data_IF_706324239260
#
_entry.id   IF_706324239260
#
_cell.length_a   1.000
_cell.length_b   1.000
_cell.length_c   1.000
_cell.angle_alpha   90.00
_cell.angle_beta   90.00
_cell.angle_gamma   90.00
#
_symmetry.space_group_name_H-M   'P 1'
#
loop_
_entity.id
_entity.type
_entity.pdbx_description
1 polymer ?
#
# COMPACT_ATOMS: atom_id res chain seq x y z
N UNK A 1 -2.57 3.45 18.58
CA UNK A 1 -1.72 2.73 18.34
C UNK A 1 -0.96 2.10 17.47
N UNK A 2 -0.14 1.38 17.72
CA UNK A 2 0.82 1.09 16.55
C UNK A 2 0.81 -1.07 16.14
N UNK A 3 0.01 -1.42 15.02
CA UNK A 3 -0.26 -2.79 15.43
C UNK A 3 0.35 -3.56 13.96
N UNK A 4 1.41 -4.15 13.95
CA UNK A 4 2.24 -5.08 13.35
C UNK A 4 1.82 -6.61 13.05
N UNK A 5 2.21 -6.86 12.39
CA UNK A 5 2.38 -8.14 11.43
C UNK A 5 3.53 -8.66 11.65
N UNK A 6 3.96 -9.45 12.42
CA UNK A 6 5.68 -9.90 12.70
C UNK A 6 5.65 -11.66 12.66
N UNK A 7 6.53 -12.03 12.85
CA UNK A 7 7.23 -13.38 12.51
C UNK A 7 8.54 -13.44 13.39
N UNK A 8 8.53 -14.60 13.95
CA UNK A 8 9.17 -15.00 15.19
C UNK A 8 10.61 -15.28 14.81
N UNK A 9 11.87 -15.94 16.06
CA UNK A 9 12.22 -16.87 15.43
C UNK A 9 12.35 -18.02 15.51
N UNK A 10 11.06 -18.51 15.24
CA UNK A 10 10.73 -20.17 15.51
C UNK A 10 9.60 -20.22 14.22
N UNK A 11 9.36 -18.77 13.73
CA UNK A 11 8.84 -18.89 12.47
C UNK A 11 7.62 -18.91 12.42
N UNK A 12 6.91 -18.60 13.71
CA UNK A 12 5.25 -18.36 14.03
C UNK A 12 5.06 -16.62 13.83
N UNK A 13 4.05 -16.37 12.85
CA UNK A 13 3.03 -15.14 12.41
C UNK A 13 2.43 -15.20 13.41
N UNK A 14 2.16 -13.75 13.55
CA UNK A 14 0.93 -13.05 14.85
C UNK A 14 1.17 -11.99 14.40
N UNK A 15 -0.10 -11.10 14.87
CA UNK A 15 -0.36 -9.51 15.20
C UNK A 15 0.18 -8.82 16.58
N UNK A 16 1.25 -7.99 16.42
CA UNK A 16 1.50 -7.77 17.68
C UNK A 16 1.02 -5.86 17.65
N UNK A 17 0.62 -5.82 19.31
CA UNK A 17 0.83 -4.29 19.38
C UNK A 17 2.21 -3.68 19.88
N UNK A 18 2.95 -2.60 18.91
CA UNK A 18 3.58 -2.06 19.06
C UNK A 18 3.71 -1.24 20.09
N UNK A 19 4.84 -0.88 21.05
CA UNK A 19 5.18 0.01 21.96
C UNK A 19 6.34 0.24 21.09
N UNK A 20 6.34 1.46 20.30
CA UNK A 20 7.75 1.98 19.92
C UNK A 20 8.88 2.64 20.45
N UNK A 21 8.29 3.56 21.91
CA UNK A 21 9.17 3.73 22.86
C UNK A 21 10.01 3.22 23.74
N UNK A 22 10.01 1.97 24.07
CA UNK A 22 10.25 0.82 24.53
C UNK A 22 10.89 -0.23 23.92
N UNK A 23 10.81 0.07 22.19
CA UNK A 23 11.50 -1.16 21.34
C UNK A 23 10.45 -2.55 21.69
N UNK A 24 9.72 -2.63 22.59
CA UNK A 24 8.63 -4.04 22.68
C UNK A 24 7.40 -4.22 22.02
N UNK A 25 7.19 -5.65 21.82
CA UNK A 25 5.47 -5.89 21.23
C UNK A 25 5.04 -6.91 21.97
N UNK A 26 3.97 -7.01 21.98
CA UNK A 26 2.89 -7.58 22.82
C UNK A 26 2.19 -8.63 21.90
N UNK A 27 2.09 -9.76 21.75
CA UNK A 27 0.84 -10.73 20.75
C UNK A 27 -0.14 -10.47 20.77
N UNK A 28 -1.20 -10.12 20.36
CA UNK A 28 -2.73 -10.04 20.29
C UNK A 28 -3.21 -11.36 20.19
N UNK A 29 -3.65 -11.89 21.15
CA UNK A 29 -3.98 -13.33 20.80
C UNK A 29 -5.49 -13.61 20.17
N UNK A 30 -6.62 -12.39 20.09
CA UNK A 30 -7.88 -12.96 19.10
C UNK A 30 -7.36 -12.80 17.83
N UNK A 31 -8.76 -13.57 17.13
CA UNK A 31 -8.48 -13.18 15.40
C UNK A 31 -8.67 -11.56 15.14
N UNK A 32 -8.20 -11.64 13.97
CA UNK A 32 -8.04 -10.10 13.79
C UNK A 32 -9.69 -9.45 13.18
N UNK A 33 -10.63 -9.75 12.79
CA UNK A 33 -11.82 -9.46 12.68
C UNK A 33 -12.42 -8.75 14.43
N UNK A 34 -11.86 -9.36 14.98
CA UNK A 34 -12.20 -9.78 16.65
C UNK A 34 -11.79 -8.08 17.05
N UNK A 35 -10.37 -8.03 17.34
CA UNK A 35 -9.49 -7.33 17.68
C UNK A 35 -9.26 -5.86 17.11
N UNK A 36 -9.88 -6.08 15.55
CA UNK A 36 -9.26 -4.92 14.47
C UNK A 36 -10.57 -3.99 15.10
N UNK A 37 -12.03 -4.17 15.01
CA UNK A 37 -13.18 -3.26 15.92
C UNK A 37 -12.94 -2.87 17.12
N UNK A 38 -12.19 -3.61 18.18
CA UNK A 38 -11.57 -3.04 19.55
C UNK A 38 -10.18 -2.21 19.35
N UNK A 39 -9.09 -2.40 18.46
CA UNK A 39 -8.41 -1.36 18.33
C UNK A 39 -8.98 -0.03 17.54
N UNK A 40 -9.79 -0.05 16.24
CA UNK A 40 -10.48 0.89 15.70
C UNK A 40 -11.58 1.85 16.88
N UNK A 41 -11.84 1.72 18.01
CA UNK A 41 -12.69 2.25 18.83
C UNK A 41 -11.37 3.07 19.54
N UNK A 42 -10.23 2.88 19.87
CA UNK A 42 -9.39 3.02 20.44
C UNK A 42 -9.15 2.68 21.73
N UNK A 43 -9.52 1.52 22.15
CA UNK A 43 -9.85 0.72 23.34
C UNK A 43 -8.78 -0.55 23.56
N UNK A 44 -7.27 0.05 23.67
CA UNK A 44 -6.27 -0.52 23.83
C UNK A 44 -6.32 -1.41 25.00
N UNK A 45 -6.84 -1.09 26.02
CA UNK A 45 -6.65 -1.89 27.21
C UNK A 45 -7.93 -3.04 27.28
N UNK A 46 -8.50 -3.58 25.91
CA UNK A 46 -9.64 -4.05 25.85
C UNK A 46 -8.58 -5.03 25.04
N UNK A 47 -7.78 -5.12 24.82
CA UNK A 47 -6.89 -5.94 23.39
C UNK A 47 -6.83 -7.51 24.87
N UNK A 48 -6.92 -8.57 23.85
CA UNK A 48 -6.67 -9.94 24.84
C UNK A 48 -4.55 -9.83 24.53
N UNK A 49 -3.79 -9.53 25.32
CA UNK A 49 -2.56 -9.89 25.23
C UNK A 49 -1.65 -10.42 25.65
N UNK A 50 -1.05 -11.15 24.75
CA UNK A 50 -0.13 -12.13 25.17
C UNK A 50 0.86 -11.74 26.27
N UNK A 51 1.34 -12.44 27.28
CA UNK A 51 2.64 -12.61 28.18
C UNK A 51 3.49 -13.89 27.33
N UNK A 52 4.96 -13.45 26.99
CA UNK A 52 5.60 -12.49 27.42
C UNK A 52 6.20 -11.43 26.48
N UNK A 53 6.49 -10.00 26.84
CA UNK A 53 6.78 -9.13 26.52
C UNK A 53 8.25 -9.40 25.20
N UNK A 54 7.68 -9.21 24.02
CA UNK A 54 8.69 -9.16 23.52
C UNK A 54 9.81 -7.94 23.00
N UNK A 55 10.88 -8.71 22.64
CA UNK A 55 11.63 -7.63 21.94
C UNK A 55 11.30 -7.41 19.97
N UNK A 56 11.03 -6.08 20.45
CA UNK A 56 10.94 -5.59 18.61
C UNK A 56 11.73 -6.02 17.98
N UNK A 57 13.10 -5.35 18.05
CA UNK A 57 14.72 -5.91 17.60
C UNK A 57 15.01 -7.24 17.27
N UNK A 58 13.83 -8.20 17.78
CA UNK A 58 14.06 -9.88 17.47
C UNK A 58 12.86 -10.62 16.72
N UNK A 59 12.08 -9.45 15.73
CA UNK A 59 10.58 -10.38 15.02
C UNK A 59 11.06 -9.37 13.78
N UNK A 60 10.51 -10.00 13.11
CA UNK A 60 10.72 -9.70 11.65
C UNK A 60 9.57 -8.83 11.09
N UNK A 61 9.69 -7.77 10.58
CA UNK A 61 8.22 -6.76 10.24
C UNK A 61 7.71 -7.92 8.81
N UNK A 62 6.20 -8.15 9.01
CA UNK A 62 5.98 -8.73 7.57
C UNK A 62 4.77 -7.31 7.10
N UNK A 63 3.94 -7.85 5.63
CA UNK A 63 3.21 -6.62 5.53
C UNK A 63 1.90 -6.90 6.34
N UNK A 64 1.77 -5.78 6.66
CA UNK A 64 0.65 -5.82 8.08
C UNK A 64 -1.13 -5.79 7.34
N UNK A 65 -0.88 -6.93 6.92
CA UNK A 65 -1.81 -7.58 5.41
C UNK A 65 -2.60 -9.45 6.30
N UNK A 66 -4.33 -9.24 6.68
CA UNK A 66 -4.87 -9.99 7.01
C UNK A 66 -4.94 -10.94 6.02
N UNK A 67 -4.89 -12.21 6.43
CA UNK A 67 -5.27 -13.58 5.64
C UNK A 67 -6.48 -13.40 4.65
N UNK A 68 -6.19 -13.36 3.85
CA UNK A 68 -7.77 -13.12 2.53
C UNK A 68 -8.27 -12.26 2.67
N UNK A 69 -7.61 -11.11 2.87
CA UNK A 69 -7.58 -9.93 2.69
C UNK A 69 -7.20 -9.24 1.08
N UNK A 70 -8.64 -8.31 0.58
CA UNK A 70 -8.17 -7.89 -1.21
C UNK A 70 -7.72 -6.22 -0.85
N UNK A 71 -7.06 -6.11 -2.04
CA UNK A 71 -5.97 -4.98 -1.92
C UNK A 71 -7.02 -4.14 -3.21
N UNK A 72 -7.38 -3.35 -2.77
CA UNK A 72 -7.90 -2.06 -3.73
C UNK A 72 -7.33 -1.18 -4.03
N UNK A 73 -6.99 -0.32 -5.26
CA UNK A 73 -6.16 0.86 -5.48
C UNK A 73 -7.21 1.55 -6.14
N UNK A 74 -6.30 2.39 -6.30
CA UNK A 74 -7.46 4.15 -6.75
C UNK A 74 -6.03 5.01 -7.78
N UNK A 75 -6.71 5.00 -8.43
CA UNK A 75 -5.47 5.39 -9.26
C UNK A 75 -6.15 7.17 -9.56
N UNK A 76 -5.23 8.46 -9.64
CA UNK A 76 -5.45 9.66 -10.08
C UNK A 76 -6.37 9.94 -9.05
N UNK A 77 -6.23 9.94 -8.02
CA UNK A 77 -6.73 10.61 -7.16
C UNK A 77 -5.92 11.90 -6.13
N UNK A 78 -4.86 12.24 -6.37
CA UNK A 78 -4.16 13.51 -6.01
C UNK A 78 -4.08 14.89 -6.59
N UNK A 79 -4.55 15.87 -6.76
CA UNK A 79 -4.47 16.99 -7.65
C UNK A 79 -3.01 17.63 -8.38
N UNK A 80 -1.72 17.04 -7.15
CA UNK A 80 -0.31 17.81 -7.72
C UNK A 80 -0.27 16.79 -8.90
N UNK A 81 -0.30 15.58 -8.67
CA UNK A 81 -0.61 14.04 -9.22
C UNK A 81 -0.74 14.77 -11.03
N UNK A 82 -1.93 15.00 -11.02
CA UNK A 82 -2.93 15.21 -12.14
C UNK A 82 -2.28 16.60 -12.49
N UNK A 83 -1.69 17.30 -11.90
CA UNK A 83 -1.30 18.61 -12.73
C UNK A 83 -0.06 18.38 -13.34
N UNK A 84 1.07 17.90 -12.52
CA UNK A 84 2.29 17.33 -13.32
C UNK A 84 2.24 16.65 -14.51
N UNK A 85 1.21 15.69 -14.33
CA UNK A 85 0.28 14.83 -16.59
C UNK A 85 0.21 15.50 -17.13
N UNK A 86 -0.36 17.00 -16.68
CA UNK A 86 -0.73 18.29 -17.92
C UNK A 86 -2.54 17.97 -17.74
N UNK A 87 -3.29 17.02 -16.95
CA UNK A 87 -4.30 16.94 -16.66
C UNK A 87 -5.40 18.43 -16.40
N UNK A 88 -6.13 18.72 -16.78
CA UNK A 88 -6.54 19.79 -16.65
C UNK A 88 -8.05 19.44 -15.19
N UNK A 89 -8.88 18.38 -15.59
CA UNK A 89 -9.45 17.95 -15.15
C UNK A 89 -9.77 16.62 -14.08
N UNK A 90 -9.97 16.92 -12.95
CA UNK A 90 -10.60 15.52 -12.34
C UNK A 90 -11.23 14.99 -13.25
N UNK A 91 -10.65 12.83 -13.03
CA UNK A 91 -11.91 12.07 -12.87
C UNK A 91 -13.00 12.40 -12.62
N UNK A 92 -14.01 11.74 -13.47
CA UNK A 92 -15.48 12.12 -13.10
C UNK A 92 -16.09 11.31 -11.91
N UNK A 93 -15.31 10.29 -11.30
CA UNK A 93 -15.59 9.20 -10.44
C UNK A 93 -14.21 8.68 -10.25
N UNK A 94 -14.39 8.01 -9.03
CA UNK A 94 -13.13 7.00 -8.81
C UNK A 94 -12.78 6.37 -9.52
N UNK A 95 -11.58 6.12 -10.03
CA UNK A 95 -10.70 4.93 -10.81
C UNK A 95 -10.10 3.81 -9.75
N UNK A 96 -11.19 2.62 -9.45
CA UNK A 96 -10.24 1.87 -8.79
C UNK A 96 -9.99 0.45 -9.61
N UNK A 97 -9.29 0.06 -9.16
CA UNK A 97 -9.09 -1.75 -9.06
C UNK A 97 -8.37 -2.47 -8.44
N UNK A 98 -8.18 -3.60 -8.56
CA UNK A 98 -7.70 -4.66 -7.86
C UNK A 98 -6.60 -5.30 -7.95
N UNK A 99 -5.34 -4.90 -6.83
CA UNK A 99 -4.32 -6.04 -6.96
C UNK A 99 -4.34 -7.32 -6.70
N UNK A 100 -3.76 -8.13 -7.21
CA UNK A 100 -3.84 -9.72 -6.69
C UNK A 100 -2.72 -9.81 -5.37
N UNK A 101 -3.11 -10.80 -4.56
CA UNK A 101 -2.76 -10.86 -3.34
C UNK A 101 -1.23 -11.17 -3.80
N UNK A 102 -0.79 -12.08 -4.74
CA UNK A 102 0.75 -12.25 -4.97
C UNK A 102 1.35 -10.41 -5.45
N UNK A 103 0.84 -9.62 -5.82
CA UNK A 103 1.52 -8.79 -5.46
C UNK A 103 2.12 -7.71 -4.13
N UNK A 104 1.90 -8.44 -3.05
CA UNK A 104 2.06 -8.01 -1.87
C UNK A 104 3.40 -8.63 -1.43
N UNK A 105 3.93 -7.42 -0.77
CA UNK A 105 5.39 -7.36 -0.94
C UNK A 105 5.86 -7.14 0.97
N UNK A 106 6.47 -7.99 1.98
CA UNK A 106 7.01 -7.39 3.03
C UNK A 106 7.77 -6.31 2.87
N UNK A 107 7.91 -5.50 4.05
CA UNK A 107 9.10 -4.76 4.23
C UNK A 107 10.35 -5.12 4.05
N UNK A 108 11.91 -4.70 3.99
CA UNK A 108 12.78 -5.15 3.02
C UNK A 108 13.18 -6.35 2.46
N UNK A 109 12.21 -6.78 1.70
CA UNK A 109 11.86 -7.37 0.86
C UNK A 109 12.33 -7.00 -0.15
N UNK A 110 12.86 -7.86 -1.75
CA UNK A 110 13.42 -7.36 -3.00
C UNK A 110 11.92 -7.26 -3.70
N UNK A 111 11.68 -6.01 -4.27
CA UNK A 111 10.61 -5.90 -5.03
C UNK A 111 11.07 -6.83 -6.28
N UNK A 112 10.10 -7.45 -7.32
CA UNK A 112 10.65 -7.90 -8.32
C UNK A 112 10.53 -7.14 -9.35
N UNK A 113 11.64 -7.27 -10.32
CA UNK A 113 11.39 -6.29 -11.19
C UNK A 113 11.28 -7.34 -12.41
N UNK A 114 9.45 -7.23 -12.94
CA UNK A 114 8.77 -7.94 -13.79
C UNK A 114 9.46 -7.76 -14.89
N UNK A 115 9.74 -8.88 -15.96
CA UNK A 115 10.25 -8.83 -17.43
C UNK A 115 9.36 -8.28 -18.74
N UNK A 116 8.28 -8.30 -17.95
CA UNK A 116 7.27 -7.35 -19.10
C UNK A 116 7.16 -5.91 -19.57
N UNK A 117 8.66 -5.63 -18.01
CA UNK A 117 8.54 -3.57 -18.27
C UNK A 117 9.72 -3.37 -18.36
N UNK A 118 10.00 -2.25 -18.95
CA UNK A 118 11.67 -1.63 -19.04
C UNK A 118 11.70 0.45 -18.17
N UNK A 119 10.06 0.32 -17.99
CA UNK A 119 10.08 1.28 -17.19
C UNK A 119 8.84 1.11 -15.79
N UNK A 120 9.56 0.56 -14.55
CA UNK A 120 9.25 0.38 -13.57
C UNK A 120 9.00 1.31 -12.77
N UNK A 121 8.55 1.70 -12.21
CA UNK A 121 7.72 2.99 -11.22
C UNK A 121 7.37 2.68 -10.22
N UNK A 122 7.56 3.66 -9.01
CA UNK A 122 7.14 4.15 -7.73
C UNK A 122 6.04 4.97 -7.61
N UNK A 123 5.26 4.56 -6.66
CA UNK A 123 4.36 5.11 -5.83
C UNK A 123 4.24 5.15 -4.40
N UNK A 124 4.98 6.23 -3.63
CA UNK A 124 3.87 5.93 -2.25
C UNK A 124 2.71 6.25 -2.30
N UNK A 125 2.11 5.21 -1.40
CA UNK A 125 0.62 6.09 -0.95
C UNK A 125 0.47 5.77 0.60
N UNK A 126 -0.46 6.54 0.68
CA UNK A 126 -1.30 6.18 1.71
C UNK A 126 -1.85 4.91 1.80
N UNK A 127 -1.87 3.84 2.43
CA UNK A 127 -2.86 2.61 2.50
C UNK A 127 -3.87 2.48 3.65
N UNK A 128 -5.48 2.62 3.74
CA UNK A 128 -6.42 2.42 4.40
C UNK A 128 -6.33 0.60 4.75
N UNK A 129 -6.77 0.83 5.97
CA UNK A 129 -7.13 -0.59 6.33
C UNK A 129 -8.39 -0.75 7.28
N UNK A 130 -9.06 -1.47 6.67
CA UNK A 130 -10.97 -2.10 7.47
C UNK A 130 -10.64 -2.62 8.68
N UNK A 131 -11.23 -2.13 9.79
CA UNK A 131 -11.63 -2.66 10.78
C UNK A 131 -12.57 -3.45 10.87
N UNK A 132 -13.74 -2.94 10.66
CA UNK A 132 -15.00 -3.41 10.70
C UNK A 132 -16.02 -2.99 9.01
N UNK A 133 -17.24 -3.89 8.82
CA UNK A 133 -18.39 -3.42 7.84
C UNK A 133 -18.66 -1.81 7.86
N UNK A 134 -18.63 -1.08 6.85
CA UNK A 134 -19.06 -0.03 7.03
C UNK A 134 -20.89 -0.17 7.61
N UNK A 135 -20.97 0.74 8.30
CA UNK A 135 -22.53 0.73 9.01
C UNK A 135 -22.96 1.91 9.23
N UNK A 136 -23.81 2.18 9.83
CA UNK A 136 -24.80 3.44 9.75
C UNK A 136 -24.26 5.11 10.53
N UNK A 137 -22.82 4.86 10.65
CA UNK A 137 -22.02 5.99 11.06
C UNK A 137 -21.81 6.72 10.64
N UNK A 138 -21.80 8.28 11.10
CA UNK A 138 -21.89 9.02 10.03
C UNK A 138 -20.92 9.69 9.16
N UNK A 139 -19.84 9.05 9.64
CA UNK A 139 -18.74 8.96 8.37
C UNK A 139 -17.99 7.54 8.47
N UNK A 140 -18.19 7.26 6.50
CA UNK A 140 -17.88 6.28 6.15
C UNK A 140 -16.37 5.31 6.88
N UNK A 141 -15.20 6.88 7.35
CA UNK A 141 -13.88 6.25 7.40
C UNK A 141 -13.87 5.55 9.28
N UNK A 142 -14.72 5.74 9.51
CA UNK A 142 -15.12 5.30 11.06
C UNK A 142 -14.91 3.74 11.01
N UNK A 143 -15.30 3.37 9.93
CA UNK A 143 -14.94 1.66 10.06
C UNK A 143 -13.64 1.06 9.76
N UNK A 144 -12.88 2.12 9.65
CA UNK A 144 -11.03 1.86 9.61
C UNK A 144 -10.12 1.46 10.52
N UNK A 145 -9.61 0.50 10.63
CA UNK A 145 -8.73 0.48 11.62
C UNK A 145 -7.80 1.54 11.73
N UNK A 146 -7.10 2.19 10.52
CA UNK A 146 -6.04 3.18 10.38
C UNK A 146 -5.44 3.09 9.32
N UNK A 147 -4.01 3.44 9.32
CA UNK A 147 -3.12 3.42 7.77
C UNK A 147 -2.31 2.96 8.04
N UNK A 148 -1.16 2.50 6.77
CA UNK A 148 0.09 2.09 6.70
C UNK A 148 0.55 2.50 5.03
N UNK A 149 1.63 2.49 5.40
CA UNK A 149 2.71 2.73 4.18
C UNK A 149 2.31 2.02 2.89
N UNK A 150 2.18 2.21 1.69
CA UNK A 150 2.46 1.54 0.87
C UNK A 150 3.28 1.71 -0.65
N UNK A 151 3.68 1.21 -1.43
CA UNK A 151 4.35 1.46 -2.58
C UNK A 151 3.79 0.84 -3.78
N UNK A 152 2.59 1.69 -5.03
CA UNK A 152 2.05 0.83 -5.67
C UNK A 152 2.53 0.78 -7.05
N UNK A 153 3.85 -0.07 -7.23
CA UNK A 153 5.01 -0.23 -8.10
C UNK A 153 4.29 -0.35 -9.57
N UNK A 154 4.62 -0.11 -10.72
CA UNK A 154 3.75 -0.19 -11.78
C UNK A 154 4.87 -0.02 -12.70
N UNK A 155 4.21 -0.80 -14.25
CA UNK A 155 4.84 -0.70 -15.09
C UNK A 155 4.14 -0.13 -15.98
N UNK A 156 4.87 1.21 -16.93
CA UNK A 156 4.64 2.54 -17.32
C UNK A 156 4.32 1.95 -18.80
N UNK A 157 5.20 0.87 -19.43
CA UNK A 157 5.36 1.14 -20.64
C UNK A 157 3.91 -0.47 -21.23
N UNK A 158 4.00 -1.00 -19.65
CA UNK A 158 3.06 -2.15 -20.15
C UNK A 158 1.60 -1.43 -20.40
N UNK A 159 1.24 -2.37 -21.73
CA UNK A 159 -0.52 -2.08 -22.24
C UNK A 159 -0.48 -0.73 -23.03
N UNK A 160 0.67 0.07 -23.41
CA UNK A 160 0.58 1.59 -23.77
C UNK A 160 0.21 1.24 -25.17
N UNK A 161 0.17 0.29 -25.82
CA UNK A 161 -0.57 -0.11 -27.13
C UNK A 161 -1.90 -0.22 -26.87
N UNK A 162 -2.60 -0.35 -26.28
CA UNK A 162 -4.18 -0.28 -26.15
C UNK A 162 -4.93 0.99 -26.77
N UNK A 163 -3.59 2.32 -26.26
CA UNK A 163 -4.07 3.34 -26.42
C UNK A 163 -5.21 3.84 -25.24
N UNK A 164 -5.19 3.17 -24.42
CA UNK A 164 -6.46 3.58 -23.26
C UNK A 164 -5.37 2.91 -21.53
N UNK A 165 -6.50 3.33 -20.69
CA UNK A 165 -5.88 3.20 -19.41
C UNK A 165 -5.91 1.73 -19.22
N UNK A 166 -5.00 0.53 -18.95
CA UNK A 166 -5.04 -0.69 -18.48
C UNK A 166 -4.38 -1.00 -17.55
N UNK A 167 -5.33 -0.66 -16.00
CA UNK A 167 -4.32 -0.93 -14.78
C UNK A 167 -3.95 -2.15 -14.61
N UNK A 168 -4.86 -3.55 -15.11
CA UNK A 168 -4.56 -4.66 -14.85
C UNK A 168 -3.33 -4.94 -15.20
N UNK A 169 -2.76 -4.86 -16.47
CA UNK A 169 -1.25 -4.62 -17.16
C UNK A 169 -0.32 -4.12 -16.51
N UNK A 170 -0.69 -2.83 -15.84
CA UNK A 170 0.53 -2.02 -15.61
C UNK A 170 0.66 -2.33 -13.71
N UNK A 171 -0.10 -2.78 -12.82
CA UNK A 171 -0.89 -2.75 -11.39
C UNK A 171 -0.89 -4.23 -11.23
N UNK A 172 -0.76 -5.29 -11.81
CA UNK A 172 -1.23 -6.90 -11.15
C UNK A 172 0.26 -7.80 -11.65
N UNK A 173 1.42 -7.26 -10.68
CA UNK A 173 2.36 -7.71 -11.03
C UNK A 173 2.71 -8.58 -9.46
N UNK A 174 3.33 -9.51 -9.12
CA UNK A 174 3.86 -10.49 -8.11
C UNK A 174 4.70 -9.43 -7.80
N UNK A 175 4.41 -9.51 -6.05
CA UNK A 175 5.52 -8.95 -5.89
C UNK A 175 6.06 -7.56 -5.84
N UNK A 176 5.01 -6.18 -6.09
CA UNK A 176 4.86 -5.23 -6.91
C UNK A 176 4.11 -3.71 -5.83
N UNK A 177 3.25 -4.51 -4.64
CA UNK A 177 2.93 -3.95 -3.60
C UNK A 177 3.80 -4.03 -2.43
N UNK A 178 5.03 -3.44 -1.89
CA UNK A 178 5.24 -3.29 -0.46
C UNK A 178 4.03 -3.01 0.14
N UNK A 179 4.14 -3.28 1.41
CA UNK A 179 3.02 -2.53 2.21
C UNK A 179 3.81 -2.57 3.81
N UNK A 180 3.82 -1.88 4.99
CA UNK A 180 4.24 -1.97 6.02
C UNK A 180 4.73 -0.29 6.75
N UNK A 181 5.16 -0.06 7.65
CA UNK A 181 5.96 -1.09 8.51
C UNK A 181 5.24 -1.51 9.12
N UNK A 182 3.91 -1.00 9.59
CA UNK A 182 2.69 -1.34 10.61
C UNK A 182 2.24 -0.68 10.15
N UNK A 183 0.33 -0.89 11.16
CA UNK A 183 -0.60 0.21 10.80
C UNK A 183 -0.81 0.95 12.23
N UNK A 184 -0.50 2.33 11.78
CA UNK A 184 -1.08 3.46 12.93
C UNK A 184 -2.67 3.95 12.57
N UNK A 185 -2.84 2.93 14.19
CA UNK A 185 -4.82 3.44 14.44
C UNK A 185 -5.37 4.88 14.48
N UNK A 186 -6.14 4.92 14.11
CA UNK A 186 -7.05 6.33 13.95
C UNK A 186 -7.16 7.30 15.15
N UNK A 187 -7.20 6.82 16.18
CA UNK A 187 -6.63 8.17 17.50
C UNK A 187 -5.55 8.10 17.44
N UNK A 188 -4.74 7.31 16.51
CA UNK A 188 -3.26 7.93 16.97
C UNK A 188 -2.99 9.00 15.89
N UNK A 189 -3.46 9.36 14.44
CA UNK A 189 -3.80 10.38 13.62
C UNK A 189 -4.61 11.58 13.45
N UNK A 190 -5.29 11.23 14.56
CA UNK A 190 -6.26 12.40 14.81
C UNK A 190 -7.62 12.01 14.65
N UNK A 191 -7.97 10.76 14.70
CA UNK A 191 -9.60 9.94 14.54
C UNK A 191 -9.95 9.88 13.06
N UNK A 192 -11.34 9.92 12.99
CA UNK A 192 -12.03 9.39 11.75
C UNK A 192 -11.84 10.80 10.60
N UNK A 193 -11.68 10.98 9.36
CA UNK A 193 -11.94 11.38 8.47
C UNK A 193 -10.69 11.66 7.48
N UNK A 194 -10.30 12.41 7.20
CA UNK A 194 -8.64 12.67 5.90
C UNK A 194 -7.80 12.65 6.71
N UNK A 195 -6.68 12.55 6.87
CA UNK A 195 -5.76 12.43 7.60
C UNK A 195 -5.00 13.77 6.97
N UNK A 196 -4.43 14.65 7.64
CA UNK A 196 -3.16 15.44 6.82
C UNK A 196 -1.91 15.24 6.97
N UNK A 197 -1.34 14.57 6.34
CA UNK A 197 -0.39 13.70 6.63
C UNK A 197 1.25 13.79 5.38
N UNK A 198 2.09 13.88 5.83
CA UNK A 198 3.05 14.43 5.15
C UNK A 198 3.60 13.08 4.59
N UNK A 199 3.62 12.51 3.03
CA UNK A 199 4.08 11.61 2.53
C UNK A 199 5.52 12.17 1.91
N UNK A 200 5.91 11.14 2.00
CA UNK A 200 7.52 11.69 0.68
C UNK A 200 8.67 9.91 0.08
N UNK A 201 8.92 9.90 -0.49
CA UNK A 201 9.69 8.99 -1.21
C UNK A 201 11.17 8.72 -1.76
N UNK A 202 11.71 8.93 -1.19
CA UNK A 202 13.42 8.30 -1.95
C UNK A 202 13.63 7.42 -2.27
N UNK A 203 14.97 7.84 -2.98
CA UNK A 203 15.57 6.86 -3.98
C UNK A 203 16.92 6.66 -4.13
N UNK A 204 17.80 5.85 -3.51
CA UNK A 204 19.52 5.79 -2.75
C UNK A 204 19.44 7.29 -2.23
N UNK A 205 18.67 7.82 -1.63
CA UNK A 205 18.59 9.07 -1.03
C UNK A 205 18.54 10.36 -1.09
N UNK A 206 18.26 10.08 -2.39
CA UNK A 206 17.41 10.68 -3.52
C UNK A 206 16.05 11.45 -3.41
N UNK A 207 15.81 12.56 -2.63
CA UNK A 207 14.02 12.81 -3.00
C UNK A 207 13.21 13.03 -3.77
N UNK A 208 12.40 12.31 -3.86
CA UNK A 208 11.54 11.76 -5.61
C UNK A 208 9.88 12.23 -5.29
N UNK A 209 9.47 11.92 -4.36
CA UNK A 209 8.10 12.28 -4.17
C UNK A 209 7.98 13.15 -2.65
N UNK A 210 7.31 14.46 -2.83
CA UNK A 210 6.99 15.01 -1.70
C UNK A 210 5.83 15.37 -1.83
N UNK A 211 5.07 15.47 -0.66
CA UNK A 211 3.11 15.89 -0.76
C UNK A 211 2.44 15.27 0.59
N UNK A 212 1.50 15.87 0.61
CA UNK A 212 0.82 15.99 1.98
C UNK A 212 -0.91 14.79 1.18
N UNK A 213 -1.31 13.88 2.10
CA UNK A 213 -2.28 13.19 2.10
C UNK A 213 -3.88 14.76 1.65
N UNK A 214 -4.02 15.42 2.22
CA UNK A 214 -4.69 16.71 1.64
C UNK A 214 -5.34 16.51 0.66
N UNK A 215 -4.30 16.71 -0.33
CA UNK A 215 -4.16 17.00 -1.87
C UNK A 215 -5.41 16.16 -2.54
N UNK A 216 -5.76 14.69 -2.02
CA UNK A 216 -6.96 13.59 -2.73
C UNK A 216 -7.68 14.57 -3.15
N UNK A 217 -8.39 14.31 -4.54
CA UNK A 217 -9.73 14.39 -4.89
C UNK A 217 -10.68 14.03 -4.49
N UNK A 218 -10.31 12.92 -4.40
CA UNK A 218 -11.69 12.14 -3.47
C UNK A 218 -11.02 11.76 -2.04
N UNK A 219 -11.40 12.35 -1.20
CA UNK A 219 -11.45 12.11 0.36
C UNK A 219 -11.77 10.63 0.52
N UNK A 220 -11.12 10.47 1.81
CA UNK A 220 -11.23 8.56 2.30
C UNK A 220 -13.07 8.67 2.32
N UNK A 221 -13.78 9.07 2.80
CA UNK A 221 -15.13 8.67 3.05
C UNK A 221 -15.73 8.42 1.67
N UNK A 222 -15.58 9.19 0.33
CA UNK A 222 -15.89 9.18 -0.66
C UNK A 222 -15.22 7.78 -1.23
N UNK A 223 -14.34 7.29 -1.07
CA UNK A 223 -13.16 6.41 -1.74
C UNK A 223 -14.16 5.12 -1.24
N UNK A 224 -14.52 5.34 0.42
CA UNK A 224 -14.82 4.02 1.10
C UNK A 224 -16.55 3.78 0.81
N UNK A 225 -17.51 5.18 0.34
CA UNK A 225 -18.58 4.79 -0.49
C UNK A 225 -18.37 4.13 -1.65
N UNK A 226 -17.60 4.46 -2.47
CA UNK A 226 -17.41 4.50 -3.71
C UNK A 226 -16.87 2.87 -3.91
N UNK A 227 -16.29 2.68 -3.18
CA UNK A 227 -15.89 0.73 -3.17
C UNK A 227 -17.00 0.23 -2.64
N UNK A 228 -17.67 0.15 -1.59
CA UNK A 228 -18.94 -0.45 -0.93
C UNK A 228 -20.29 -0.64 -1.49
N UNK A 229 -20.45 0.67 -2.07
CA UNK A 229 -21.69 0.11 -2.94
C UNK A 229 -21.48 -0.90 -4.07
N UNK A 230 -19.92 -1.31 -4.58
CA UNK A 230 -19.93 -1.92 -5.24
C UNK A 230 -19.71 -3.58 -4.73
N UNK A 231 -18.88 -3.15 -3.79
CA UNK A 231 -18.22 -4.22 -3.25
C UNK A 231 -18.15 -3.93 -1.40
N UNK A 232 -19.13 -4.64 -0.92
CA UNK A 232 -18.63 -4.31 0.36
C UNK A 232 -17.79 -5.00 1.07
N UNK A 233 -16.92 -3.66 1.93
CA UNK A 233 -15.38 -4.05 2.58
C UNK A 233 -15.67 -4.52 3.88
N UNK A 234 -15.20 -5.40 4.03
CA UNK A 234 -15.18 -6.52 4.89
C UNK A 234 -13.49 -6.58 5.63
N UNK A 235 -13.23 -6.64 6.97
CA UNK A 235 -12.51 -6.53 8.30
C UNK A 235 -11.01 -6.78 7.51
N UNK A 236 -9.90 -6.08 7.40
CA UNK A 236 -9.12 -6.68 6.73
C UNK A 236 -8.52 -6.33 5.54
N UNK A 237 -9.54 -5.61 4.83
CA UNK A 237 -9.23 -5.25 3.17
C UNK A 237 -8.54 -3.88 3.28
N UNK A 238 -7.75 -3.59 2.29
CA UNK A 238 -7.00 -2.25 2.43
C UNK A 238 -7.40 -1.84 0.67
N UNK A 239 -6.71 -0.25 0.98
CA UNK A 239 -7.30 0.84 -0.23
C UNK A 239 -6.01 1.31 -0.03
N UNK A 240 -5.49 0.97 -1.31
CA UNK A 240 -4.43 1.89 -1.73
C UNK A 240 -5.30 3.09 -2.49
N UNK A 241 -4.59 4.53 -1.95
CA UNK A 241 -5.47 5.70 -1.77
C UNK A 241 -5.00 6.77 -3.38
N UNK A 242 -3.84 6.40 -3.66
CA UNK A 242 -3.45 6.84 -5.01
C UNK A 242 -1.88 7.63 -4.81
N UNK A 243 -1.86 7.65 -5.78
CA UNK A 243 -0.04 8.27 -5.11
C UNK A 243 0.01 9.44 -5.90
N UNK A 244 0.89 10.65 -5.41
CA UNK A 244 1.43 12.13 -5.31
C UNK A 244 2.33 11.79 -6.22
N UNK A 245 2.41 13.29 -6.69
CA UNK A 245 3.02 14.08 -7.52
C UNK A 245 4.80 13.59 -7.41
N UNK A 246 5.71 13.51 -8.28
CA UNK A 246 6.98 12.83 -8.56
C UNK A 246 7.40 11.61 -9.17
N UNK A 247 6.35 10.63 -9.24
CA UNK A 247 6.81 9.24 -10.22
C UNK A 247 7.74 9.50 -11.18
N UNK A 248 7.95 8.39 -11.48
CA UNK A 248 9.20 8.32 -12.51
C UNK A 248 8.47 8.81 -13.93
N UNK A 249 6.95 8.66 -13.77
CA UNK A 249 6.61 8.82 -15.08
C UNK A 249 6.32 10.26 -15.60
N UNK A 250 6.58 11.50 -14.67
CA UNK A 250 6.78 12.76 -14.67
C UNK A 250 8.00 13.31 -15.50
N UNK A 251 9.33 12.69 -15.58
CA UNK A 251 10.39 12.75 -15.68
C UNK A 251 11.40 12.06 -16.50
N UNK A 252 10.34 10.91 -16.63
CA UNK A 252 11.31 9.58 -17.18
C UNK A 252 12.40 8.98 -16.59
N UNK A 253 12.39 9.10 -15.17
CA UNK A 253 13.51 8.18 -14.23
C UNK A 253 12.38 6.75 -13.26
N UNK A 254 12.66 5.98 -14.09
CA UNK A 254 12.53 4.58 -13.79
C UNK A 254 13.52 4.22 -12.97
N UNK A 255 12.96 3.36 -11.98
CA UNK A 255 13.51 2.34 -11.19
C UNK A 255 14.38 1.11 -11.78
N UNK A 256 15.52 1.13 -11.21
CA UNK A 256 16.49 0.25 -11.55
C UNK A 256 16.74 -0.99 -10.76
N UNK A 257 17.29 -2.22 -11.57
CA UNK A 257 17.62 -2.98 -10.27
C UNK A 257 19.01 -2.54 -9.51
N UNK A 258 18.78 -2.72 -8.05
CA UNK A 258 19.58 -2.17 -6.69
C UNK A 258 18.84 -1.21 -6.14
N UNK A 259 17.97 -0.16 -6.55
CA UNK A 259 17.80 0.76 -6.41
C UNK A 259 17.11 0.47 -4.61
N UNK A 260 17.42 1.67 -3.84
CA UNK A 260 17.25 1.50 -2.79
C UNK A 260 15.86 2.54 -2.30
N UNK A 261 14.56 1.85 -1.70
CA UNK A 261 13.32 3.01 -2.02
C UNK A 261 13.21 3.19 -0.48
N UNK A 262 13.01 4.12 0.23
CA UNK A 262 12.21 4.09 1.62
C UNK A 262 11.18 5.05 1.05
N UNK A 263 9.98 4.64 1.30
CA UNK A 263 8.42 5.59 1.49
C UNK A 263 8.34 5.69 2.57
N UNK A 264 8.04 7.19 2.66
CA UNK A 264 7.79 7.87 4.67
C UNK A 264 6.60 8.25 4.00
N UNK A 265 5.49 8.21 6.03
CA UNK A 265 4.83 8.54 5.55
C UNK A 265 4.64 9.32 7.24
N UNK A 266 4.62 10.30 7.63
CA UNK A 266 4.94 10.95 8.68
C UNK A 266 4.00 10.96 9.84
N UNK A 267 4.18 10.10 10.98
CA UNK A 267 3.03 9.91 11.91
C UNK A 267 2.85 8.37 11.89
N UNK A 268 3.51 7.51 10.74
CA UNK A 268 3.34 6.03 10.84
C UNK A 268 4.40 5.51 10.76
N UNK A 269 5.02 5.54 9.38
CA UNK A 269 6.68 4.84 9.54
C UNK A 269 7.14 5.23 8.55
N UNK A 270 8.11 4.45 7.96
CA UNK A 270 8.90 4.08 6.89
C UNK A 270 8.86 2.56 6.58
N UNK A 271 8.84 2.34 5.23
CA UNK A 271 8.83 1.30 4.47
C UNK A 271 10.47 1.27 3.85
N UNK A 272 10.50 0.66 3.98
CA UNK A 272 12.34 0.05 3.10
C UNK A 272 12.32 -1.00 2.08
N UNK A 273 12.39 -0.68 1.07
CA UNK A 273 12.41 -1.89 0.16
C UNK A 273 13.84 -2.22 -1.10
N UNK A 274 14.39 -2.63 -1.81
CA UNK A 274 15.26 -2.80 -2.53
C UNK A 274 14.56 -3.23 -3.94
N UNK A 275 15.02 -2.97 -5.01
CA UNK A 275 14.74 -2.93 -6.48
C UNK A 275 15.48 -4.76 -6.66
N UNK A 276 14.98 -6.04 -7.13
CA UNK A 276 15.46 -7.10 -7.31
C UNK A 276 16.33 -7.16 -8.94
N UNK A 277 16.95 -8.05 -8.99
CA UNK A 277 17.11 -8.42 -10.28
C UNK A 277 16.09 -8.51 -11.34
N UNK A 278 16.07 -8.25 -12.52
CA UNK A 278 15.08 -7.99 -13.81
C UNK A 278 14.85 -9.62 -14.13
N UNK A 279 13.51 -10.05 -14.27
CA UNK A 279 12.79 -11.33 -14.42
C UNK A 279 13.43 -11.62 -15.62
N UNK A 280 13.73 -12.93 -16.39
CA UNK A 280 13.95 -13.34 -17.60
C UNK A 280 12.69 -14.28 -17.71
N UNK A 281 12.03 -14.36 -18.71
CA UNK A 281 11.29 -15.05 -19.10
C UNK A 281 11.82 -16.29 -19.83
N UNK A 282 11.42 -17.60 -19.39
CA UNK A 282 11.82 -19.01 -20.27
C UNK A 282 11.65 -18.68 -21.52
N UNK A 283 12.22 -19.33 -23.01
CA UNK A 283 12.12 -19.41 -24.40
C UNK A 283 10.46 -19.67 -24.07
N UNK A 284 10.08 -21.13 -23.03
CA UNK A 284 8.62 -21.22 -23.38
C UNK A 284 7.60 -20.61 -23.17
N UNK A 285 7.49 -19.26 -22.44
CA UNK A 285 6.93 -18.36 -22.04
C UNK A 285 7.02 -16.60 -22.70
N UNK A 286 8.10 -17.06 -23.45
CA UNK A 286 8.11 -16.01 -24.54
C UNK A 286 7.28 -16.05 -25.70
N UNK A 287 6.62 -17.04 -26.10
CA UNK A 287 5.70 -17.37 -27.00
C UNK A 287 4.47 -16.61 -27.02
N UNK A 288 4.37 -15.68 -27.57
CA UNK A 288 2.80 -14.23 -27.91
C UNK A 288 2.78 -13.47 -27.26
N UNK A 289 1.81 -12.52 -27.71
CA UNK A 289 1.94 -11.01 -27.56
C UNK A 289 1.97 -10.75 -25.96
N UNK A 290 2.80 -10.53 -25.41
CA UNK A 290 3.00 -10.11 -23.82
C UNK A 290 2.59 -8.56 -23.41
N UNK A 291 2.27 -8.01 -24.30
CA UNK A 291 1.95 -6.32 -24.70
C UNK A 291 3.28 -5.82 -24.03
N UNK A 292 4.23 -6.27 -24.05
CA UNK A 292 5.94 -5.35 -23.79
C UNK A 292 6.26 -4.55 -25.02
N UNK A 293 5.61 -3.31 -25.02
CA UNK A 293 6.36 -2.36 -25.96
C UNK A 293 7.64 -2.60 -26.84
N UNK A 294 7.42 -2.61 -28.02
CA UNK A 294 8.65 -3.32 -28.73
C UNK A 294 8.52 -4.16 -29.41
N UNK A 295 7.76 -5.09 -29.22
CA UNK A 295 8.01 -6.46 -29.91
C UNK A 295 6.67 -6.61 -30.45
N UNK A 296 7.19 -6.19 -31.80
CA UNK A 296 5.74 -6.74 -32.81
C UNK A 296 7.09 -7.76 -33.53
N UNK A 297 6.42 -8.97 -33.80
CA UNK A 297 7.15 -10.10 -34.17
C UNK A 297 6.52 -9.76 -35.81
N UNK A 298 8.00 -9.50 -36.75
CA UNK A 298 7.48 -9.64 -37.50
C UNK A 298 7.03 -10.82 -38.51
#
# INVERSE_FOLDING_TARGET
>A
MKLAFVEDSARERFWALIESSAGTARRIKAPFAEWAAIAASGSQEMLDLATPILQLAQLRLLAPVNPGARVFGVGLNYITHLTRLGRKEAPPHTIAYIKPTSAILNPDEEIQYPAVTQQLDYEVELVAVVAKRLGNESRASACLLGYTVGNDISARDAGKQLGSLDLFTQKALDKTAPIGPWITTLDALGGAGQPELDISLTINGELRQSDNSREMIFPMDELLNYLDARIVLRPGDLIFTGSTCGVGLEDGRFLQPGDQIEAEIKGIGILRNRVGPKRVLSPARAIGRLGIAGEVPK
#
